data_IF_709391849282
#
_entry.id   IF_709391849282
#
_cell.length_a   1.000
_cell.length_b   1.000
_cell.length_c   1.000
_cell.angle_alpha   90.00
_cell.angle_beta   90.00
_cell.angle_gamma   90.00
#
_symmetry.space_group_name_H-M   'P 1'
#
loop_
_entity.id
_entity.type
_entity.pdbx_description
1 polymer ?
#
# COMPACT_ATOMS: atom_id res chain seq x y z
N UNK A 1 -9.36 -10.99 -13.76
CA UNK A 1 -10.70 -10.95 -14.32
C UNK A 1 -11.25 -9.87 -12.71
N UNK A 2 -12.38 -9.59 -13.06
CA UNK A 2 -12.89 -7.94 -12.16
C UNK A 2 -12.70 -8.75 -10.79
N UNK A 3 -12.18 -7.78 -10.33
CA UNK A 3 -12.53 -7.99 -8.28
C UNK A 3 -13.04 -6.85 -7.86
N UNK A 4 -14.07 -6.55 -9.02
CA UNK A 4 -15.23 -5.19 -8.53
C UNK A 4 -16.37 -5.62 -7.63
N UNK A 5 -15.60 -5.14 -6.00
CA UNK A 5 -15.97 -5.12 -4.85
C UNK A 5 -17.45 -4.08 -5.09
N UNK A 6 -18.03 -4.60 -3.87
CA UNK A 6 -19.05 -2.94 -3.81
C UNK A 6 -18.52 -1.61 -3.28
N UNK A 7 -18.49 -0.62 -3.04
CA UNK A 7 -17.70 0.48 -2.95
C UNK A 7 -18.31 0.09 -1.51
N UNK A 8 -17.51 0.69 -0.44
CA UNK A 8 -17.50 0.23 0.85
C UNK A 8 -16.70 2.06 1.76
N UNK A 9 -17.16 1.78 3.15
CA UNK A 9 -16.25 2.84 3.87
C UNK A 9 -15.79 1.51 4.85
N UNK A 10 -14.06 1.56 5.00
CA UNK A 10 -13.27 0.79 6.14
C UNK A 10 -13.49 2.19 7.30
N UNK A 11 -14.24 1.62 8.30
CA UNK A 11 -14.06 2.51 9.36
C UNK A 11 -12.91 2.04 10.78
N UNK A 12 -12.30 2.89 11.23
CA UNK A 12 -11.10 2.11 12.08
C UNK A 12 -11.70 2.57 13.50
N UNK A 13 -12.72 1.81 13.84
CA UNK A 13 -13.54 2.20 15.38
C UNK A 13 -12.35 1.28 16.65
N UNK A 14 -12.22 1.66 17.82
CA UNK A 14 -11.41 0.84 18.91
C UNK A 14 -12.08 -0.63 19.01
N UNK A 15 -13.42 -0.17 18.97
CA UNK A 15 -14.46 -1.66 19.34
C UNK A 15 -15.32 -1.68 18.22
N UNK A 16 -16.20 -3.16 18.26
CA UNK A 16 -17.18 -3.17 17.10
C UNK A 16 -18.53 -3.27 18.31
N UNK A 17 -18.77 -1.93 18.20
CA UNK A 17 -19.68 -0.99 18.97
C UNK A 17 -20.29 -0.25 18.50
N UNK A 18 -21.42 0.00 18.31
CA UNK A 18 -22.09 1.25 17.55
C UNK A 18 -21.68 2.45 18.31
N UNK A 19 -21.26 2.71 19.25
CA UNK A 19 -20.63 4.02 20.04
C UNK A 19 -19.37 4.34 19.92
N UNK A 20 -18.66 3.41 19.50
CA UNK A 20 -16.91 3.35 18.69
C UNK A 20 -16.87 3.74 17.48
N UNK A 21 -18.11 3.08 16.66
CA UNK A 21 -18.05 3.16 15.57
C UNK A 21 -18.85 4.60 14.97
N UNK A 22 -19.60 5.26 15.73
CA UNK A 22 -19.99 6.41 15.67
C UNK A 22 -19.02 7.78 15.79
N UNK A 23 -18.04 7.48 16.78
CA UNK A 23 -17.19 8.40 17.65
C UNK A 23 -15.97 7.91 16.66
N UNK A 24 -15.86 7.00 15.49
CA UNK A 24 -14.64 7.29 14.56
C UNK A 24 -15.20 7.86 13.63
N UNK A 25 -16.33 7.61 13.04
CA UNK A 25 -16.75 8.33 11.99
C UNK A 25 -16.55 9.75 11.85
N UNK A 26 -17.24 10.25 13.30
CA UNK A 26 -17.00 12.03 13.46
C UNK A 26 -15.68 12.10 13.93
N UNK A 27 -14.96 11.38 13.94
CA UNK A 27 -13.34 11.50 13.66
C UNK A 27 -12.47 11.88 12.86
N UNK A 28 -13.65 11.27 11.57
CA UNK A 28 -12.76 11.23 10.30
C UNK A 28 -11.75 9.95 10.01
N UNK A 29 -11.89 8.97 11.12
CA UNK A 29 -11.18 6.87 10.98
C UNK A 29 -11.47 6.68 10.21
N UNK A 30 -11.81 7.04 8.79
CA UNK A 30 -12.54 6.31 7.42
C UNK A 30 -11.44 6.65 6.53
N UNK A 31 -11.68 5.36 5.67
CA UNK A 31 -11.27 5.22 4.15
C UNK A 31 -12.41 4.84 3.08
N UNK A 32 -12.70 5.20 2.09
CA UNK A 32 -13.58 4.76 1.12
C UNK A 32 -12.73 3.85 0.21
N UNK A 33 -13.26 2.20 -0.13
CA UNK A 33 -12.25 2.03 -1.21
C UNK A 33 -13.66 1.58 -1.75
N UNK A 34 -13.01 1.82 -3.65
CA UNK A 34 -14.06 1.61 -4.24
C UNK A 34 -13.28 1.22 -5.98
N UNK A 35 -13.40 0.39 -6.26
CA UNK A 35 -13.22 -0.16 -7.27
C UNK A 35 -11.48 -1.32 -5.84
N UNK A 36 -10.42 0.03 -7.64
CA UNK A 36 -9.08 -0.79 -7.40
C UNK A 36 -8.60 0.42 -5.99
N UNK A 37 -9.43 1.48 -5.55
CA UNK A 37 -9.27 3.07 -5.19
C UNK A 37 -9.44 2.49 -3.64
N UNK A 38 -8.26 3.38 -2.56
CA UNK A 38 -8.52 3.87 -1.60
C UNK A 38 -8.72 5.19 -1.20
N UNK A 39 -9.40 6.09 -1.03
CA UNK A 39 -9.02 7.54 -0.42
C UNK A 39 -9.60 7.66 0.89
N UNK A 40 -8.51 8.41 1.38
CA UNK A 40 -8.58 8.86 2.73
C UNK A 40 -7.71 9.55 3.39
N UNK A 41 -7.12 9.84 4.87
CA UNK A 41 -6.10 10.72 5.26
C UNK A 41 -4.39 9.81 4.57
N UNK A 42 -3.73 10.53 4.71
CA UNK A 42 -2.31 9.89 4.33
C UNK A 42 -1.87 9.30 5.51
N UNK A 43 -2.22 9.22 6.92
CA UNK A 43 -1.75 8.66 8.26
C UNK A 43 -2.74 7.43 8.00
N UNK A 44 -3.86 7.25 7.46
CA UNK A 44 -4.45 5.66 7.53
C UNK A 44 -4.19 5.10 5.89
N UNK A 45 -3.71 5.73 4.78
CA UNK A 45 -3.46 5.03 3.82
C UNK A 45 -1.96 4.63 4.10
N UNK A 46 -1.29 5.07 4.95
CA UNK A 46 0.39 4.97 5.61
C UNK A 46 0.29 3.41 5.88
N UNK A 47 -0.88 3.50 7.22
CA UNK A 47 -0.84 2.91 8.26
C UNK A 47 -1.57 1.36 7.28
N UNK A 48 -2.48 1.33 6.05
CA UNK A 48 -3.16 0.18 5.72
C UNK A 48 -1.67 -0.31 4.68
N UNK A 49 -1.73 0.45 4.17
CA UNK A 49 -0.15 0.05 3.50
C UNK A 49 0.79 -1.01 3.93
N UNK A 50 1.24 -0.73 5.08
CA UNK A 50 2.75 -0.93 6.45
C UNK A 50 2.03 -2.09 6.53
N UNK A 51 0.70 -2.49 7.15
CA UNK A 51 0.22 -2.95 7.57
C UNK A 51 -0.32 -4.55 6.42
N UNK A 52 -0.27 -4.11 5.41
CA UNK A 52 -0.79 -4.78 4.31
C UNK A 52 0.31 -5.49 3.50
N UNK A 53 1.66 -4.73 3.68
CA UNK A 53 3.00 -5.07 3.02
C UNK A 53 3.73 -5.33 3.47
N UNK A 54 4.73 -6.24 3.22
CA UNK A 54 5.96 -6.74 4.09
C UNK A 54 6.82 -6.64 3.05
N UNK A 55 8.50 -6.25 3.01
CA UNK A 55 9.24 -6.61 2.08
C UNK A 55 10.81 -6.75 2.51
N UNK A 56 11.16 -7.68 2.39
CA UNK A 56 12.08 -8.83 2.84
C UNK A 56 13.09 -8.38 1.36
N UNK A 57 14.71 -8.29 1.61
CA UNK A 57 15.39 -8.20 0.76
C UNK A 57 15.80 -9.71 0.39
N UNK A 58 16.09 -9.99 -0.78
CA UNK A 58 16.51 -11.12 -1.35
C UNK A 58 17.92 -10.74 -1.27
N UNK A 59 18.76 -11.86 0.00
CA UNK A 59 19.88 -11.31 -0.22
C UNK A 59 20.99 -12.30 -1.12
N UNK A 60 20.86 -12.84 -1.79
CA UNK A 60 21.05 -13.65 -3.62
C UNK A 60 22.11 -12.68 -4.25
N UNK A 61 22.96 -12.84 -3.74
CA UNK A 61 24.57 -12.45 -3.94
C UNK A 61 25.15 -12.09 -5.17
N UNK A 62 25.20 -10.67 -5.30
CA UNK A 62 27.12 -10.18 -5.73
C UNK A 62 26.67 -8.75 -6.01
N UNK A 63 27.87 -7.93 -5.41
CA UNK A 63 28.19 -6.83 -5.23
C UNK A 63 28.14 -5.80 -6.22
N UNK A 64 27.33 -6.35 -7.60
CA UNK A 64 27.40 -5.18 -8.89
C UNK A 64 26.34 -5.50 -9.28
N UNK A 65 25.59 -6.23 -9.18
CA UNK A 65 23.48 -6.01 -9.61
C UNK A 65 22.69 -5.31 -9.07
N UNK A 66 21.43 -4.98 -9.48
CA UNK A 66 20.67 -4.51 -8.85
C UNK A 66 19.78 -4.89 -7.63
N UNK A 67 19.19 -4.55 -6.54
CA UNK A 67 18.56 -5.82 -5.73
C UNK A 67 18.02 -5.54 -5.35
N UNK A 68 17.54 -6.97 -4.86
CA UNK A 68 16.11 -7.73 -5.17
C UNK A 68 15.20 -7.85 -4.46
N UNK A 69 13.83 -7.32 -4.14
CA UNK A 69 13.44 -7.31 -3.15
C UNK A 69 11.95 -8.06 -3.27
N UNK A 70 11.63 -9.41 -2.31
CA UNK A 70 10.67 -9.89 -2.04
C UNK A 70 9.59 -9.21 -1.36
N UNK A 71 8.46 -8.80 -2.10
CA UNK A 71 7.48 -7.90 -1.55
C UNK A 71 5.71 -8.65 -1.58
N UNK A 72 5.91 -9.17 -0.22
CA UNK A 72 4.57 -9.99 -0.01
C UNK A 72 3.22 -9.14 0.29
N UNK A 73 2.43 -9.28 -0.18
CA UNK A 73 0.79 -8.56 0.12
C UNK A 73 0.13 -9.79 0.92
N UNK A 74 -0.47 -9.48 2.18
CA UNK A 74 -0.98 -10.16 3.06
C UNK A 74 -2.42 -9.75 3.42
N UNK A 75 -2.76 -8.82 2.37
CA UNK A 75 -3.88 -8.10 2.16
C UNK A 75 -4.93 -8.30 0.96
N UNK A 76 -6.75 -8.02 1.05
CA UNK A 76 -7.35 -8.26 -0.27
C UNK A 76 -7.08 -7.13 -1.31
N UNK A 77 -6.58 -5.95 -0.93
CA UNK A 77 -6.11 -4.76 -1.78
C UNK A 77 -4.99 -4.76 -2.58
N UNK A 78 -5.22 -5.29 -3.89
CA UNK A 78 -3.95 -4.98 -4.98
C UNK A 78 -3.58 -3.40 -4.86
N UNK A 79 -2.35 -3.38 -4.32
CA UNK A 79 -1.22 -2.46 -4.63
C UNK A 79 -0.77 -1.94 -6.01
N UNK A 80 -0.42 -0.61 -6.18
CA UNK A 80 0.10 -0.42 -7.83
C UNK A 80 0.69 0.66 -7.46
N UNK A 81 2.47 0.58 -7.93
CA UNK A 81 3.38 1.23 -7.52
C UNK A 81 3.67 1.84 -8.68
N UNK A 82 4.37 3.27 -8.49
CA UNK A 82 5.16 3.96 -9.14
C UNK A 82 6.63 4.51 -8.60
N UNK A 83 7.82 4.00 -9.93
CA UNK A 83 9.08 4.74 -8.96
C UNK A 83 9.29 5.69 -9.50
N UNK A 84 10.22 6.60 -9.53
CA UNK A 84 10.64 7.72 -9.73
C UNK A 84 10.78 8.17 -11.25
N UNK A 85 11.46 6.98 -11.91
CA UNK A 85 11.99 6.35 -13.19
C UNK A 85 10.65 5.96 -14.20
N UNK A 86 9.55 5.91 -13.46
CA UNK A 86 8.07 5.84 -14.42
C UNK A 86 7.70 4.17 -14.58
N UNK A 87 8.51 3.26 -13.93
CA UNK A 87 8.42 2.18 -13.58
C UNK A 87 6.88 1.67 -13.15
N UNK A 88 6.37 0.74 -13.32
CA UNK A 88 4.98 -0.04 -13.00
C UNK A 88 4.94 -1.54 -11.99
N UNK A 89 5.14 -1.02 -10.91
CA UNK A 89 4.86 -2.39 -10.02
C UNK A 89 3.25 -2.63 -9.58
N UNK A 90 3.12 -3.88 -9.74
CA UNK A 90 2.02 -4.43 -8.99
C UNK A 90 2.08 -5.29 -8.02
N UNK A 91 1.24 -4.93 -7.17
CA UNK A 91 1.37 -5.92 -5.87
C UNK A 91 0.01 -7.11 -5.50
N UNK A 92 -0.09 -7.53 -6.31
CA UNK A 92 -1.72 -8.25 -6.19
C UNK A 92 -1.65 -8.59 -4.94
N UNK A 93 -3.42 -9.05 -4.47
CA UNK A 93 -3.93 -9.17 -3.23
C UNK A 93 -3.05 -10.65 -2.71
N UNK A 94 -2.89 -10.86 -1.90
CA UNK A 94 -2.34 -12.47 -1.61
C UNK A 94 -1.19 -12.78 -2.10
N UNK A 95 -0.59 -12.27 -2.81
CA UNK A 95 0.45 -12.85 -3.30
C UNK A 95 1.95 -12.41 -2.50
N UNK A 96 3.14 -12.45 -3.67
CA UNK A 96 4.25 -12.10 -3.53
C UNK A 96 4.92 -11.85 -4.90
N UNK A 97 5.43 -10.91 -4.94
CA UNK A 97 6.33 -10.12 -6.33
C UNK A 97 7.06 -10.11 -5.66
N UNK A 98 8.28 -9.93 -7.02
CA UNK A 98 10.02 -10.24 -7.10
C UNK A 98 9.76 -8.16 -7.87
N UNK A 99 10.46 -7.60 -6.97
CA UNK A 99 10.80 -6.29 -6.80
C UNK A 99 12.32 -5.81 -7.45
N UNK A 100 12.68 -5.54 -8.88
CA UNK A 100 14.37 -5.44 -9.02
C UNK A 100 14.38 -3.80 -8.92
N UNK A 101 15.08 -3.34 -7.63
CA UNK A 101 15.74 -1.85 -7.52
C UNK A 101 16.88 -1.71 -7.85
N UNK A 102 17.12 -0.49 -8.99
CA UNK A 102 18.14 -0.40 -9.38
C UNK A 102 19.45 0.03 -8.02
N UNK A 103 20.35 -0.02 -7.88
CA UNK A 103 21.37 0.22 -7.16
C UNK A 103 21.59 1.96 -6.11
N UNK A 104 21.11 2.46 -6.96
CA UNK A 104 21.39 4.30 -7.42
C UNK A 104 20.09 4.53 -6.97
N UNK A 105 18.99 3.97 -7.31
CA UNK A 105 17.21 4.44 -7.18
C UNK A 105 17.09 4.89 -5.83
N UNK A 106 16.26 5.55 -5.50
CA UNK A 106 15.48 6.33 -4.08
C UNK A 106 14.37 4.79 -4.14
N UNK A 107 14.00 4.58 -2.45
CA UNK A 107 13.57 3.30 -2.61
C UNK A 107 11.77 4.24 -2.20
N UNK A 108 11.59 5.02 -2.84
CA UNK A 108 10.15 5.92 -2.81
C UNK A 108 9.27 5.41 -4.07
N UNK A 109 8.02 5.44 -3.55
CA UNK A 109 7.17 4.74 -4.84
C UNK A 109 6.23 5.65 -4.57
N UNK A 110 5.29 6.02 -5.35
CA UNK A 110 4.04 6.61 -5.70
C UNK A 110 3.07 5.56 -5.40
N UNK A 111 2.01 5.15 -4.40
CA UNK A 111 1.29 4.64 -4.31
C UNK A 111 -0.03 4.73 -5.13
N UNK A 112 -0.25 4.49 -6.66
CA UNK A 112 -0.91 4.73 -7.41
C UNK A 112 -2.68 5.10 -7.69
N UNK A 113 -3.01 4.14 -6.37
CA UNK A 113 -4.44 3.67 -6.28
C UNK A 113 -4.63 3.86 -4.81
N UNK A 114 -3.69 4.64 -3.75
CA UNK A 114 -3.95 5.29 -2.80
C UNK A 114 -3.81 6.78 -2.95
N UNK A 115 -5.52 7.64 -2.63
CA UNK A 115 -5.65 8.67 -3.23
C UNK A 115 -5.37 9.63 -1.47
N UNK A 116 -4.88 10.69 -1.74
CA UNK A 116 -4.84 11.35 -0.29
C UNK A 116 -5.84 12.06 -0.83
N UNK A 117 -5.92 13.07 -1.76
CA UNK A 117 -6.48 14.29 -2.27
C UNK A 117 -6.59 13.73 -3.88
N UNK A 118 -7.63 14.83 -4.49
CA UNK A 118 -7.76 13.96 -5.66
C UNK A 118 -6.53 14.51 -6.79
N UNK A 119 -5.64 14.90 -6.57
CA UNK A 119 -4.53 14.73 -7.31
C UNK A 119 -3.48 14.76 -6.56
N UNK A 120 -3.22 14.14 -5.91
CA UNK A 120 -1.90 13.52 -4.65
C UNK A 120 -2.01 11.86 -3.98
N UNK A 121 -1.35 10.92 -4.75
CA UNK A 121 -1.51 9.93 -4.45
C UNK A 121 -0.20 9.81 -2.65
N UNK A 122 -0.62 8.66 -2.05
CA UNK A 122 0.67 8.04 -1.01
C UNK A 122 1.63 8.19 -1.61
N UNK A 123 2.70 8.65 -1.28
CA UNK A 123 4.08 8.23 -1.02
C UNK A 123 4.47 7.58 -0.13
N UNK A 124 5.37 6.25 -0.07
CA UNK A 124 6.30 5.36 0.53
C UNK A 124 7.28 5.29 0.27
N UNK A 125 8.59 4.93 1.12
CA UNK A 125 9.67 4.67 1.39
C UNK A 125 9.54 2.98 1.55
N UNK A 126 10.00 1.86 0.61
CA UNK A 126 10.38 0.64 1.21
C UNK A 126 11.42 0.53 2.53
N UNK A 127 11.34 0.23 3.78
CA UNK A 127 12.06 -0.46 4.45
C UNK A 127 12.20 -1.90 4.41
N UNK A 128 13.18 -2.44 4.60
CA UNK A 128 13.49 -3.87 4.49
C UNK A 128 12.64 -4.26 5.94
N UNK A 129 12.37 -4.90 6.18
CA UNK A 129 11.54 -6.05 7.65
C UNK A 129 12.49 -6.48 7.60
N UNK A 130 13.22 -6.65 9.18
CA UNK A 130 14.16 -7.69 9.40
C UNK A 130 13.36 -9.17 9.89
#
# INVERSE_FOLDING_TARGET
>A
MSGAHRPVTLVFATERTEAALREALFANRTVAWFGNYLAGSEKLLSAIFKASVSVVADFAEEAQKDKIYNVKNLSDISFKLASSDGTLIKIPAYSESRVNIPKNSDMRFEVINLMITATKNLEIEFHVTK
#
